data_IF_631157966561
#
_entry.id   IF_631157966561
#
_cell.length_a   1.000
_cell.length_b   1.000
_cell.length_c   1.000
_cell.angle_alpha   90.00
_cell.angle_beta   90.00
_cell.angle_gamma   90.00
#
_symmetry.space_group_name_H-M   'P 1'
#
loop_
_entity.id
_entity.type
_entity.pdbx_description
1 polymer ?
#
# COMPACT_ATOMS: atom_id res chain seq x y z
N UNK A 1 -13.23 -5.36 14.49
CA UNK A 1 -12.04 -4.79 14.73
C UNK A 1 -11.66 -4.94 12.66
N UNK A 2 -11.20 -3.69 12.51
CA UNK A 2 -10.53 -3.67 11.11
C UNK A 2 -9.41 -4.53 10.91
N UNK A 3 -9.59 -5.04 9.59
CA UNK A 3 -8.32 -5.98 9.09
C UNK A 3 -6.91 -4.86 8.75
N UNK A 4 -5.90 -5.42 9.27
CA UNK A 4 -4.37 -4.61 8.76
C UNK A 4 -4.06 -5.12 7.74
N UNK A 5 -3.88 -3.79 7.26
CA UNK A 5 -2.80 -4.19 5.34
C UNK A 5 -1.77 -3.51 5.55
N UNK A 6 -0.98 -4.20 5.33
CA UNK A 6 1.04 -4.07 5.28
C UNK A 6 1.20 -3.25 3.99
N UNK A 7 2.24 -2.17 4.12
CA UNK A 7 2.50 -1.53 3.01
C UNK A 7 3.85 -1.69 2.53
N UNK A 8 4.06 -2.21 1.24
CA UNK A 8 5.64 -2.27 1.08
C UNK A 8 5.15 -1.37 -0.81
N UNK A 9 6.05 -0.03 -0.41
CA UNK A 9 5.77 0.37 -1.58
C UNK A 9 6.42 1.45 -1.90
N UNK A 10 6.94 2.40 -2.95
CA UNK A 10 7.87 3.20 -3.17
C UNK A 10 7.91 5.14 -2.24
N UNK A 11 8.49 4.90 -1.54
CA UNK A 11 8.78 6.91 -0.78
C UNK A 11 9.39 7.52 -1.87
N UNK A 12 9.06 8.11 -2.77
CA UNK A 12 9.46 9.32 -3.28
C UNK A 12 8.44 10.26 -3.67
N UNK A 13 8.70 11.15 -4.26
CA UNK A 13 7.62 12.32 -4.60
C UNK A 13 6.78 12.41 -5.62
N UNK A 14 7.41 11.52 -6.80
CA UNK A 14 6.24 11.13 -7.86
C UNK A 14 5.34 9.66 -7.00
N UNK A 15 5.62 9.25 -6.01
CA UNK A 15 4.96 8.11 -5.43
C UNK A 15 3.50 8.66 -4.17
N UNK A 16 3.65 10.26 -4.14
CA UNK A 16 3.08 10.58 -3.13
C UNK A 16 1.56 10.68 -3.28
N UNK A 17 0.88 10.86 -4.93
CA UNK A 17 -0.63 10.58 -5.25
C UNK A 17 -0.77 9.35 -4.98
N UNK A 18 -0.37 8.35 -5.50
CA UNK A 18 -0.33 7.03 -5.25
C UNK A 18 -0.30 6.39 -3.92
N UNK A 19 0.34 7.14 -3.03
CA UNK A 19 0.63 6.84 -1.94
C UNK A 19 -1.16 7.44 -1.21
N UNK A 20 -1.51 8.71 -1.25
CA UNK A 20 -2.46 9.08 -0.33
C UNK A 20 -3.64 8.15 -1.16
N UNK A 21 -3.95 7.47 -3.05
CA UNK A 21 -4.95 6.60 -3.32
C UNK A 21 -5.19 5.53 -2.63
N UNK A 22 -3.66 5.23 -2.13
CA UNK A 22 -3.90 3.71 -1.72
C UNK A 22 -4.14 3.75 -0.42
N UNK A 23 -3.80 4.93 0.28
CA UNK A 23 -4.58 5.10 1.84
C UNK A 23 -6.00 5.35 2.12
N UNK A 24 -6.10 5.81 1.12
CA UNK A 24 -8.01 6.58 0.88
C UNK A 24 -8.19 5.08 0.81
N UNK A 25 -8.10 4.34 -0.45
CA UNK A 25 -8.70 3.27 -0.85
C UNK A 25 -8.97 2.09 0.03
N UNK A 26 -7.87 1.96 0.84
CA UNK A 26 -7.71 0.64 1.89
C UNK A 26 -8.57 1.35 3.10
N UNK A 27 -8.37 2.27 3.64
CA UNK A 27 -9.32 2.33 4.95
C UNK A 27 -11.35 2.86 4.30
N UNK A 28 -11.22 2.85 3.16
CA UNK A 28 -12.60 2.81 2.51
C UNK A 28 -13.34 1.66 2.44
N UNK A 29 -12.41 0.60 2.21
CA UNK A 29 -12.59 -0.89 2.29
C UNK A 29 -12.06 -2.09 3.31
N UNK A 30 -12.65 -0.39 4.91
CA UNK A 30 -12.56 -0.88 6.43
C UNK A 30 -11.37 -1.67 7.05
N UNK A 31 -10.02 -1.45 5.97
CA UNK A 31 -8.74 -1.55 6.33
C UNK A 31 -8.08 -0.50 7.04
N UNK A 32 -7.28 -1.17 7.92
CA UNK A 32 -6.36 -0.47 8.57
C UNK A 32 -5.08 -0.36 7.71
N UNK A 33 -4.26 0.62 7.36
CA UNK A 33 -3.50 0.72 6.44
C UNK A 33 -2.23 0.69 7.84
N UNK A 34 -1.11 -0.59 6.99
CA UNK A 34 0.41 -0.22 8.48
C UNK A 34 1.61 -0.29 7.36
N UNK A 35 2.77 0.29 7.89
CA UNK A 35 4.00 0.24 7.03
C UNK A 35 4.89 0.56 8.23
N UNK A 36 6.16 0.45 8.05
CA UNK A 36 7.49 0.42 8.54
C UNK A 36 7.90 1.87 9.02
N UNK A 37 7.27 2.76 8.26
CA UNK A 37 7.23 4.29 8.64
C UNK A 37 6.90 4.29 10.12
N UNK A 38 5.40 3.65 10.58
CA UNK A 38 4.97 3.83 12.06
C UNK A 38 5.99 3.34 13.05
N UNK A 39 7.08 2.60 12.74
CA UNK A 39 7.77 1.63 14.12
C UNK A 39 9.32 2.51 13.98
N UNK A 40 9.87 3.33 14.90
CA UNK A 40 10.64 3.57 15.23
C UNK A 40 11.23 2.79 16.10
N UNK A 41 12.38 2.18 16.25
CA UNK A 41 12.83 1.62 17.68
C UNK A 41 14.22 0.66 17.08
N UNK A 42 14.93 0.30 18.24
CA UNK A 42 16.35 -0.29 18.39
C UNK A 42 16.10 -1.15 17.75
N UNK A 43 14.91 -2.11 17.20
CA UNK A 43 15.13 -3.51 17.16
C UNK A 43 15.61 -3.43 15.38
N UNK A 44 16.37 -4.57 14.56
CA UNK A 44 16.46 -4.51 13.66
C UNK A 44 15.13 -4.39 12.47
N UNK A 45 15.99 -3.73 11.36
CA UNK A 45 14.44 -3.64 10.31
C UNK A 45 14.01 -4.63 9.79
N UNK A 46 14.18 -5.66 9.00
CA UNK A 46 13.91 -7.15 9.20
C UNK A 46 12.73 -7.76 9.88
N UNK A 47 13.15 -7.77 11.52
CA UNK A 47 12.27 -8.10 12.18
C UNK A 47 10.73 -7.33 12.18
N UNK A 48 11.03 -5.73 12.32
CA UNK A 48 9.95 -5.05 12.17
C UNK A 48 9.05 -5.85 10.72
N UNK A 49 9.52 -5.80 9.31
CA UNK A 49 8.80 -6.12 8.20
C UNK A 49 8.20 -7.45 8.48
N UNK A 50 8.93 -8.19 9.71
CA UNK A 50 8.24 -9.61 9.59
C UNK A 50 7.17 -9.58 10.45
N UNK A 51 7.47 -8.80 11.66
CA UNK A 51 6.48 -8.76 12.11
C UNK A 51 5.19 -8.04 11.85
N UNK A 52 5.24 -7.13 10.76
CA UNK A 52 4.56 -6.20 10.37
C UNK A 52 3.61 -7.30 9.30
N UNK A 53 4.46 -7.92 8.72
CA UNK A 53 3.69 -8.85 7.59
C UNK A 53 3.01 -9.65 8.46
N UNK A 54 3.14 -10.23 9.30
CA UNK A 54 2.69 -11.65 10.13
C UNK A 54 1.32 -10.72 10.92
N UNK A 55 1.44 -9.50 11.70
CA UNK A 55 0.36 -8.93 12.05
C UNK A 55 -0.80 -8.98 10.80
N UNK A 56 -0.26 -8.67 9.71
CA UNK A 56 -1.77 -8.06 8.96
C UNK A 56 -2.51 -9.50 8.48
N UNK A 57 -3.46 -9.44 8.10
CA UNK A 57 -4.15 -10.11 7.19
C UNK A 57 -4.19 -9.93 5.57
N UNK A 58 -3.57 -8.57 5.18
CA UNK A 58 -3.50 -8.48 3.72
C UNK A 58 -1.98 -7.61 3.73
N UNK A 59 -1.49 -7.73 2.69
CA UNK A 59 -0.14 -7.28 2.66
C UNK A 59 0.06 -6.59 0.57
N UNK A 60 0.36 -5.44 0.75
CA UNK A 60 0.16 -4.71 -0.82
C UNK A 60 1.71 -4.48 -1.12
N UNK A 61 1.82 -4.84 -2.50
CA UNK A 61 3.60 -4.39 -2.24
C UNK A 61 3.16 -3.78 -3.86
N UNK A 62 4.04 -2.98 -4.07
CA UNK A 62 4.20 -2.26 -5.08
C UNK A 62 5.63 -1.84 -6.00
N UNK A 63 5.99 -2.66 -7.35
CA UNK A 63 7.23 -2.39 -8.00
C UNK A 63 7.52 -2.02 -8.63
N UNK A 64 6.18 -0.65 -9.05
CA UNK A 64 6.59 -0.02 -10.07
C UNK A 64 7.61 0.57 -9.98
N UNK A 65 8.52 0.81 -8.90
CA UNK A 65 9.97 1.95 -8.82
C UNK A 65 11.14 1.21 -8.24
N UNK A 66 10.94 -0.35 -8.54
CA UNK A 66 12.49 -1.08 -9.35
C UNK A 66 12.91 -0.55 -10.13
N UNK A 67 13.90 0.71 -9.60
CA UNK A 67 14.64 1.47 -10.79
C UNK A 67 16.17 0.99 -9.52
N UNK A 68 17.07 1.19 -10.35
CA UNK A 68 18.86 1.78 -10.19
C UNK A 68 19.08 2.82 -9.41
N UNK A 69 19.18 2.40 -7.84
CA UNK A 69 19.20 3.48 -6.92
C UNK A 69 20.93 3.23 -6.92
N UNK A 70 21.63 4.80 -7.46
CA UNK A 70 22.99 4.58 -7.71
C UNK A 70 23.84 3.61 -7.96
N UNK A 71 23.44 3.29 -9.12
CA UNK A 71 23.61 2.29 -10.51
C UNK A 71 23.96 0.86 -9.74
N UNK A 72 22.82 0.42 -8.57
CA UNK A 72 22.49 -0.79 -8.05
C UNK A 72 20.90 -1.03 -8.25
N UNK A 73 20.94 -2.24 -8.58
CA UNK A 73 18.89 -2.51 -8.81
C UNK A 73 18.29 -2.48 -7.42
N UNK A 74 17.31 -1.76 -7.17
CA UNK A 74 16.91 -1.86 -5.36
C UNK A 74 16.41 -3.41 -5.05
N UNK A 75 16.83 -4.77 -4.23
CA UNK A 75 16.65 -5.25 -4.56
C UNK A 75 15.67 -5.76 -2.93
N UNK A 76 15.29 -4.36 -2.03
CA UNK A 76 14.54 -4.82 -0.82
C UNK A 76 12.74 -4.45 -1.13
N UNK A 77 12.30 -3.83 -2.18
CA UNK A 77 11.18 -4.38 -2.52
C UNK A 77 10.81 -6.02 -3.02
N UNK A 78 11.39 -6.23 -3.98
CA UNK A 78 11.47 -7.85 -3.77
C UNK A 78 11.21 -9.12 -3.07
N UNK A 79 12.72 -8.57 -2.03
CA UNK A 79 12.92 -9.31 -0.86
C UNK A 79 11.85 -9.28 -0.29
N UNK A 80 11.29 -7.83 0.24
CA UNK A 80 9.64 -8.09 1.06
C UNK A 80 8.83 -8.56 0.52
N UNK A 81 8.47 -8.60 -0.96
CA UNK A 81 7.50 -9.28 -1.63
C UNK A 81 8.04 -10.95 -0.89
N UNK A 82 8.70 -11.72 -1.09
CA UNK A 82 9.32 -12.75 -0.79
C UNK A 82 9.15 -13.57 0.56
N UNK A 83 9.45 -12.37 1.71
CA UNK A 83 8.98 -12.44 3.15
C UNK A 83 7.69 -12.74 3.25
N UNK A 84 6.48 -11.87 2.55
CA UNK A 84 5.20 -11.98 2.06
C UNK A 84 4.43 -13.38 1.57
N UNK A 85 5.32 -13.97 0.49
CA UNK A 85 5.06 -15.40 0.38
C UNK A 85 5.21 -15.84 0.90
N UNK A 86 6.56 -16.23 1.65
CA UNK A 86 7.24 -16.90 2.46
C UNK A 86 5.65 -17.18 3.86
N UNK A 87 5.17 -15.69 4.47
CA UNK A 87 4.32 -15.58 5.33
C UNK A 87 3.30 -15.99 5.14
N UNK A 88 2.53 -16.38 3.91
CA UNK A 88 1.42 -16.54 3.25
C UNK A 88 1.46 -17.96 3.28
N UNK A 89 2.92 -18.86 2.61
CA UNK A 89 2.65 -20.52 3.14
C UNK A 89 2.57 -20.86 4.21
N UNK A 90 2.91 -19.76 5.59
CA UNK A 90 2.81 -20.63 6.90
C UNK A 90 1.68 -20.05 7.60
N UNK A 91 1.21 -18.88 6.93
CA UNK A 91 -0.16 -18.19 7.45
C UNK A 91 -1.34 -18.50 6.28
N UNK A 92 -2.02 -19.36 5.59
CA UNK A 92 -3.30 -19.20 5.16
C UNK A 92 -3.80 -18.31 4.66
N UNK A 93 -3.95 -17.85 6.27
CA UNK A 93 -5.26 -16.37 6.28
C UNK A 93 -4.61 -15.36 5.58
N UNK A 94 -2.98 -14.90 5.36
CA UNK A 94 -2.72 -14.21 5.01
C UNK A 94 -2.84 -13.77 3.54
N UNK A 95 -3.48 -12.87 2.66
CA UNK A 95 -3.25 -12.78 1.20
C UNK A 95 -2.19 -11.43 1.05
N UNK A 96 -1.80 -11.83 -0.14
CA UNK A 96 -0.60 -10.70 -0.37
C UNK A 96 -0.88 -10.47 -1.95
N UNK A 97 -0.93 -9.04 -2.10
CA UNK A 97 -1.34 -8.29 -3.74
C UNK A 97 0.06 -7.46 -4.17
N UNK A 98 0.20 -7.49 -5.56
CA UNK A 98 1.19 -7.02 -6.23
C UNK A 98 0.91 -6.02 -7.31
N UNK A 99 1.25 -5.12 -6.92
CA UNK A 99 0.87 -3.80 -8.05
C UNK A 99 2.40 -3.20 -9.11
N UNK A 100 1.76 -2.35 -9.75
CA UNK A 100 2.73 -2.42 -10.49
C UNK A 100 1.90 -1.57 -11.51
N UNK A 101 3.06 -0.42 -12.58
CA UNK A 101 2.69 0.46 -13.40
C UNK A 101 2.71 -0.26 -14.78
N UNK A 102 3.71 -0.86 -15.23
CA UNK A 102 3.73 -1.26 -16.23
C UNK A 102 3.11 -3.00 -16.49
N UNK A 103 2.28 -3.13 -17.56
CA UNK A 103 1.63 -5.02 -18.16
C UNK A 103 3.12 -5.17 -18.77
N UNK A 104 3.49 -6.50 -18.28
CA UNK A 104 4.78 -6.87 -18.32
C UNK A 104 5.62 -6.80 -18.13
N UNK A 105 6.12 -6.59 -17.12
CA UNK A 105 7.39 -5.43 -16.82
C UNK A 105 7.73 -6.75 -15.49
N UNK A 106 6.61 -7.40 -14.43
CA UNK A 106 7.09 -8.26 -13.79
C UNK A 106 7.68 -10.04 -14.14
N UNK A 107 6.73 -10.10 -15.51
CA UNK A 107 6.75 -11.51 -16.13
C UNK A 107 8.41 -11.16 -16.22
N UNK A 108 9.10 -10.02 -16.72
CA UNK A 108 10.65 -10.45 -17.02
C UNK A 108 11.57 -10.48 -15.92
N UNK A 109 11.16 -9.56 -14.97
CA UNK A 109 12.39 -10.06 -13.66
C UNK A 109 12.17 -10.87 -13.13
N UNK A 110 10.64 -11.62 -12.33
CA UNK A 110 10.04 -11.98 -11.53
C UNK A 110 9.67 -13.60 -12.31
N UNK A 111 9.94 -14.14 -13.13
CA UNK A 111 8.77 -15.34 -14.01
C UNK A 111 8.53 -16.16 -12.55
N UNK A 112 9.46 -16.34 -12.09
CA UNK A 112 9.07 -17.36 -10.97
C UNK A 112 7.62 -17.47 -9.71
N UNK A 113 7.45 -16.25 -9.87
CA UNK A 113 6.43 -15.47 -9.77
C UNK A 113 4.79 -15.87 -10.34
N UNK A 114 5.34 -16.37 -11.60
CA UNK A 114 4.32 -16.52 -12.96
C UNK A 114 3.06 -17.42 -12.70
N UNK A 115 2.37 -17.60 -11.49
CA UNK A 115 1.31 -17.81 -10.92
C UNK A 115 0.81 -16.27 -10.54
N UNK A 116 0.84 -15.39 -9.92
CA UNK A 116 0.44 -14.18 -9.34
C UNK A 116 -0.11 -12.70 -10.56
N UNK A 117 -0.55 -12.65 -10.96
CA UNK A 117 -1.20 -11.10 -11.61
C UNK A 117 -1.34 -10.16 -11.10
N UNK A 118 -0.14 -9.16 -11.50
CA UNK A 118 -0.20 -7.84 -10.68
C UNK A 118 -1.37 -6.71 -11.17
N UNK A 119 -1.21 -6.56 -10.53
CA UNK A 119 -2.45 -5.46 -10.72
C UNK A 119 -1.83 -3.84 -11.27
N UNK A 120 -2.15 -3.39 -12.53
CA UNK A 120 -1.65 -2.34 -13.16
C UNK A 120 -2.38 -0.87 -13.04
N UNK A 121 -1.87 -0.15 -12.23
CA UNK A 121 -2.39 1.05 -12.23
C UNK A 121 -1.52 2.30 -13.16
N UNK A 122 -0.58 1.92 -14.07
CA UNK A 122 -0.11 3.18 -14.96
C UNK A 122 -0.04 4.38 -13.85
N UNK A 123 0.70 3.97 -12.74
CA UNK A 123 0.93 5.51 -12.39
C UNK A 123 -0.24 6.33 -12.23
N UNK A 124 -1.73 6.28 -11.93
CA UNK A 124 -2.94 6.75 -12.18
C UNK A 124 -3.76 6.35 -10.97
N UNK A 125 -3.61 7.33 -10.02
CA UNK A 125 -4.64 7.06 -8.41
C UNK A 125 -6.12 6.36 -8.78
N UNK A 126 -6.36 7.19 -10.01
CA UNK A 126 -8.14 6.18 -10.38
C UNK A 126 -8.13 5.14 -10.64
N UNK A 127 -6.61 4.34 -11.12
CA UNK A 127 -6.50 3.29 -11.96
C UNK A 127 -6.11 2.65 -10.56
N UNK A 128 -5.55 2.94 -9.45
CA UNK A 128 -4.84 1.94 -8.32
C UNK A 128 -6.31 2.04 -7.65
N UNK A 129 -7.15 2.69 -7.63
CA UNK A 129 -8.33 2.74 -6.90
C UNK A 129 -9.36 1.63 -7.63
N UNK A 130 -9.66 1.55 -8.87
CA UNK A 130 -9.99 0.00 -9.63
C UNK A 130 -9.47 -0.88 -9.47
N UNK A 131 -8.01 -1.22 -9.62
CA UNK A 131 -7.06 -2.46 -8.81
C UNK A 131 -7.53 -2.56 -7.86
N UNK A 132 -7.40 -1.88 -6.39
CA UNK A 132 -8.04 -2.81 -5.47
C UNK A 132 -9.07 -3.26 -5.18
N UNK A 133 -10.66 -2.49 -6.32
CA UNK A 133 -11.31 -3.39 -6.18
C UNK A 133 -11.68 -4.68 -6.46
N UNK A 134 -11.01 -4.78 -7.48
CA UNK A 134 -10.55 -6.44 -8.25
C UNK A 134 -9.49 -6.98 -7.19
N UNK A 135 -8.66 -6.86 -6.49
CA UNK A 135 -7.87 -7.09 -5.15
C UNK A 135 -8.42 -7.21 -4.46
N UNK A 136 -9.78 -6.84 -3.58
CA UNK A 136 -10.21 -6.80 -2.55
C UNK A 136 -11.29 -7.36 -2.35
N UNK A 137 -12.02 -7.99 -3.52
CA UNK A 137 -13.36 -8.75 -3.99
C UNK A 137 -13.97 -9.40 -2.90
N UNK A 138 -13.33 -10.14 -2.08
CA UNK A 138 -13.59 -11.24 -0.98
C UNK A 138 -13.93 -9.99 0.56
N UNK A 139 -13.31 -9.14 0.72
CA UNK A 139 -13.46 -8.16 1.84
C UNK A 139 -14.53 -7.45 1.94
N UNK A 140 -15.40 -7.88 2.73
CA UNK A 140 -16.28 -7.52 3.56
C UNK A 140 -17.49 -6.13 3.02
N UNK A 141 -16.41 -5.20 3.33
CA UNK A 141 -17.20 -3.67 2.77
C UNK A 141 -16.64 -3.39 1.49
N UNK A 142 -17.44 -3.14 0.73
CA UNK A 142 -17.11 -3.07 -1.38
C UNK A 142 -17.44 -1.50 -1.51
N UNK A 143 -16.76 -0.41 -1.51
CA UNK A 143 -17.15 0.45 -1.79
C UNK A 143 -16.83 0.38 -3.05
N UNK A 144 -18.39 1.62 -3.69
CA UNK A 144 -18.23 1.63 -5.14
C UNK A 144 -16.93 2.93 -5.78
N UNK A 145 -16.49 3.04 -6.76
CA UNK A 145 -15.39 3.56 -7.21
C UNK A 145 -15.50 4.92 -7.26
N UNK A 146 -16.83 5.56 -7.05
CA UNK A 146 -16.88 7.02 -6.84
C UNK A 146 -16.51 7.37 -5.44
N UNK A 147 -16.83 6.74 -4.63
CA UNK A 147 -16.48 6.73 -2.94
C UNK A 147 -15.31 6.34 -2.65
N UNK A 148 -14.62 5.69 -3.20
CA UNK A 148 -13.34 5.23 -3.49
C UNK A 148 -12.91 6.64 -3.80
N UNK A 149 -13.38 7.26 -4.99
CA UNK A 149 -12.46 8.59 -5.48
C UNK A 149 -12.48 9.74 -4.67
N UNK A 150 -14.19 9.79 -3.77
CA UNK A 150 -14.46 10.98 -3.07
C UNK A 150 -13.58 11.38 -1.63
N UNK A 151 -13.43 10.21 -0.82
CA UNK A 151 -12.23 9.97 0.19
C UNK A 151 -10.76 10.16 -0.34
N UNK A 152 -10.33 10.13 -1.94
CA UNK A 152 -9.19 10.22 -2.17
C UNK A 152 -9.15 11.63 -2.39
N UNK A 153 -9.88 12.51 -3.09
CA UNK A 153 -9.94 13.43 -3.17
C UNK A 153 -9.74 14.70 -1.88
N UNK A 154 -10.57 14.11 -1.21
CA UNK A 154 -10.58 15.48 0.42
C UNK A 154 -9.24 14.70 0.84
N UNK A 155 -8.53 13.68 0.87
CA UNK A 155 -7.78 13.38 1.68
C UNK A 155 -6.29 13.78 0.73
N UNK A 156 -6.62 14.36 -0.62
CA UNK A 156 -5.29 14.72 -1.33
C UNK A 156 -5.30 16.23 -0.60
N UNK A 157 -6.32 16.74 -0.89
CA UNK A 157 -6.53 18.32 -0.41
C UNK A 157 -5.70 18.61 1.31
N UNK A 158 -6.23 17.51 1.89
CA UNK A 158 -5.53 17.71 3.31
C UNK A 158 -4.28 17.10 3.18
N UNK A 159 -3.80 16.36 2.55
CA UNK A 159 -1.94 16.29 2.60
C UNK A 159 -1.92 17.21 2.08
N UNK A 160 -1.98 18.08 1.00
CA UNK A 160 -1.03 19.74 0.69
C UNK A 160 -0.48 20.02 2.18
N UNK A 161 -1.71 20.13 3.41
CA UNK A 161 -1.20 20.77 4.61
C UNK A 161 -0.50 19.82 5.36
N UNK A 162 -0.30 18.42 5.36
CA UNK A 162 0.04 17.44 6.62
C UNK A 162 1.67 17.92 5.01
N UNK A 163 2.10 17.66 4.36
CA UNK A 163 2.75 17.77 3.76
C UNK A 163 3.85 19.28 3.93
N UNK A 164 2.85 19.95 3.55
CA UNK A 164 3.78 21.72 4.36
C UNK A 164 4.25 21.00 5.48
N UNK A 165 3.51 21.00 6.38
CA UNK A 165 3.59 20.94 8.09
C UNK A 165 4.94 19.60 8.66
N UNK A 166 5.34 18.79 7.72
CA UNK A 166 6.50 17.63 8.22
C UNK A 166 7.22 17.31 7.08
N UNK A 167 7.26 18.22 5.80
CA UNK A 167 8.18 18.60 4.83
C UNK A 167 7.88 17.01 3.82
N UNK A 168 7.19 15.93 4.07
CA UNK A 168 7.31 15.06 3.30
C UNK A 168 5.52 14.34 3.80
N UNK A 169 5.19 13.41 3.01
CA UNK A 169 4.55 12.62 3.64
C UNK A 169 4.59 11.10 3.67
N UNK A 170 5.58 10.48 3.96
CA UNK A 170 6.07 9.26 4.44
C UNK A 170 7.25 9.35 5.80
N UNK A 171 6.60 10.30 6.39
CA UNK A 171 7.07 10.26 7.63
C UNK A 171 6.40 9.91 8.65
N UNK A 172 6.46 9.03 9.89
CA UNK A 172 5.60 8.35 11.07
C UNK A 172 3.95 9.17 10.95
N UNK A 173 4.46 10.51 11.37
CA UNK A 173 3.49 11.51 12.00
C UNK A 173 2.41 11.16 11.21
N UNK A 174 2.98 12.09 9.62
CA UNK A 174 2.89 12.56 8.21
C UNK A 174 1.64 10.95 7.83
N UNK A 175 2.39 10.05 8.41
CA UNK A 175 1.54 8.49 7.70
C UNK A 175 0.64 8.53 8.53
N UNK A 176 0.35 8.72 9.96
CA UNK A 176 -0.46 8.40 10.88
C UNK A 176 -1.52 9.14 10.57
N UNK A 177 -1.57 10.88 10.62
CA UNK A 177 -2.17 12.35 10.05
C UNK A 177 -3.21 11.19 8.89
N UNK A 178 -2.55 11.07 8.14
CA UNK A 178 -3.52 10.68 6.48
C UNK A 178 -4.52 9.32 6.90
N UNK A 179 -4.24 8.48 7.09
CA UNK A 179 -4.64 7.13 8.30
C UNK A 179 -6.06 7.64 9.09
N UNK A 180 -5.39 8.52 10.20
CA UNK A 180 -6.56 9.05 10.41
C UNK A 180 -7.80 9.55 10.33
N UNK A 181 -7.17 10.56 8.93
CA UNK A 181 -8.39 11.73 8.33
C UNK A 181 -9.09 10.27 7.25
N UNK A 182 -8.30 9.47 6.65
CA UNK A 182 -8.98 8.81 5.55
C UNK A 182 -10.00 8.07 6.17
N UNK A 183 -9.62 8.03 7.77
CA UNK A 183 -10.88 6.69 8.76
C UNK A 183 -12.25 7.45 8.78
N UNK A 184 -11.81 8.87 9.25
CA UNK A 184 -12.62 9.61 9.63
C UNK A 184 -13.21 10.02 8.30
N UNK A 185 -12.72 10.13 7.18
CA UNK A 185 -13.95 10.48 6.02
C UNK A 185 -14.66 9.42 5.53
N UNK A 186 -14.14 7.63 5.49
CA UNK A 186 -15.01 7.00 5.49
C UNK A 186 -15.87 6.84 6.47
N UNK A 187 -16.14 7.13 8.00
CA UNK A 187 -17.24 7.31 8.91
C UNK A 187 -18.15 8.25 8.80
N UNK A 188 -18.03 9.63 8.03
CA UNK A 188 -18.70 10.48 7.87
C UNK A 188 -19.53 10.38 6.49
N UNK A 189 -18.90 9.73 5.33
CA UNK A 189 -19.38 9.48 4.44
C UNK A 189 -20.27 8.36 3.81
N UNK A 190 -19.84 7.24 4.43
CA UNK A 190 -20.27 5.95 4.01
C UNK A 190 -21.14 5.31 5.22
N UNK A 191 -21.59 5.97 6.38
CA UNK A 191 -22.33 5.88 7.44
C UNK A 191 -24.17 5.88 6.59
#
# INVERSE_FOLDING_TARGET
MPHSAFLNVPYDQRYEKMFVALIAGLCAFGLRPRATLEIPGPSRRLDRILELISACRYSFHDLSRVQLSHGAPRFNMPFEIGLAVATARWRPAHQWFLFEARRFRIQQTLSDLGGTDAYVHGEGPRRLLVALTDALVRVSKQPTVDELYRVFRRLSDESIGIRRNYGTLFGARAFRDLVFLATGFVTREMA
#
